data_IF_343831815077
#
_entry.id   IF_343831815077
#
_cell.length_a   1.000
_cell.length_b   1.000
_cell.length_c   1.000
_cell.angle_alpha   90.00
_cell.angle_beta   90.00
_cell.angle_gamma   90.00
#
_symmetry.space_group_name_H-M   'P 1'
#
loop_
_entity.id
_entity.type
_entity.pdbx_description
1 polymer ?
#
# COMPACT_ATOMS: atom_id res chain seq x y z
N UNK A 1 -4.80 -1.17 0.39
CA UNK A 1 -6.48 -0.80 -0.60
C UNK A 1 -5.45 0.67 -1.23
N UNK A 2 -5.75 0.15 -2.38
CA UNK A 2 -5.07 1.72 -3.23
C UNK A 2 -5.74 3.16 -3.09
N UNK A 3 -6.68 2.81 -2.63
CA UNK A 3 -7.86 4.05 -3.03
C UNK A 3 -8.44 4.92 -1.69
N UNK A 4 -7.67 5.50 -1.31
CA UNK A 4 -8.01 6.24 0.61
C UNK A 4 -7.59 7.63 0.44
N UNK A 5 -7.55 7.92 -0.86
CA UNK A 5 -6.63 9.12 -1.56
C UNK A 5 -7.96 10.33 -1.08
N UNK A 6 -9.20 10.23 -0.77
CA UNK A 6 -10.54 11.05 -0.08
C UNK A 6 -10.23 11.35 0.65
N UNK A 7 -10.08 10.65 1.63
CA UNK A 7 -10.06 10.55 3.52
C UNK A 7 -8.30 11.06 3.78
N UNK A 8 -7.78 11.96 3.23
CA UNK A 8 -6.64 12.42 3.81
C UNK A 8 -6.47 13.73 4.39
N UNK A 9 -7.70 14.59 4.12
CA UNK A 9 -7.76 15.98 4.42
C UNK A 9 -8.46 16.10 5.74
N UNK A 10 -8.46 16.72 7.22
CA UNK A 10 -8.59 16.19 8.19
C UNK A 10 -9.92 16.75 7.86
N UNK A 11 -10.38 17.68 7.33
CA UNK A 11 -12.24 17.92 7.34
C UNK A 11 -12.82 16.53 6.74
N UNK A 12 -12.12 15.95 5.71
CA UNK A 12 -12.70 14.69 5.37
C UNK A 12 -13.10 13.31 6.57
N UNK A 13 -11.96 13.57 6.98
CA UNK A 13 -11.74 12.51 8.51
C UNK A 13 -12.22 12.60 9.52
N UNK A 14 -12.84 14.18 9.73
CA UNK A 14 -13.97 14.52 10.79
C UNK A 14 -15.22 14.11 10.07
N UNK A 15 -15.66 13.84 9.20
CA UNK A 15 -17.03 14.05 8.70
C UNK A 15 -16.86 12.57 8.62
N UNK A 16 -15.95 11.89 7.65
CA UNK A 16 -16.23 10.34 7.58
C UNK A 16 -16.00 10.07 9.19
N UNK A 17 -15.64 10.00 10.34
CA UNK A 17 -15.91 9.63 11.50
C UNK A 17 -17.33 10.06 12.10
N UNK A 18 -17.39 11.24 11.58
CA UNK A 18 -19.05 11.23 12.19
C UNK A 18 -20.68 10.60 11.50
N UNK A 19 -19.96 10.02 10.16
CA UNK A 19 -20.75 8.82 9.51
C UNK A 19 -20.40 8.02 10.53
N UNK A 20 -19.69 7.41 11.12
CA UNK A 20 -19.17 6.10 11.82
C UNK A 20 -19.97 6.36 12.94
N UNK A 21 -19.77 7.36 13.53
CA UNK A 21 -20.17 7.89 14.92
C UNK A 21 -22.28 7.34 14.56
N UNK A 22 -22.58 7.95 13.76
CA UNK A 22 -24.14 8.25 13.16
C UNK A 22 -24.45 6.87 13.08
N UNK A 23 -23.49 6.00 12.28
CA UNK A 23 -24.08 4.55 12.03
C UNK A 23 -24.12 3.96 13.43
N UNK A 24 -23.35 4.26 14.09
CA UNK A 24 -22.52 3.06 15.40
C UNK A 24 -23.79 3.36 16.43
N UNK A 25 -24.32 4.56 16.62
CA UNK A 25 -25.10 5.30 17.66
C UNK A 25 -26.44 4.66 17.20
N UNK A 26 -26.72 4.65 15.82
CA UNK A 26 -28.27 4.20 14.93
C UNK A 26 -28.05 2.90 15.33
N UNK A 27 -27.22 2.30 15.46
CA UNK A 27 -27.79 0.95 15.46
C UNK A 27 -27.78 0.32 17.17
N UNK A 28 -26.82 1.00 17.73
CA UNK A 28 -26.47 0.14 18.87
C UNK A 28 -27.12 1.00 19.90
N UNK A 29 -27.58 2.24 20.10
CA UNK A 29 -27.53 3.56 20.96
C UNK A 29 -26.81 4.02 21.45
N UNK A 30 -26.66 5.39 21.37
CA UNK A 30 -25.65 6.57 21.58
C UNK A 30 -25.32 6.19 22.98
N UNK A 31 -26.15 5.26 24.19
CA UNK A 31 -25.65 5.24 25.14
C UNK A 31 -24.70 4.28 25.76
N UNK A 32 -24.61 3.21 24.16
CA UNK A 32 -23.81 1.97 24.68
C UNK A 32 -22.15 2.72 24.07
N UNK A 33 -22.05 3.56 23.59
CA UNK A 33 -20.68 4.34 23.16
C UNK A 33 -20.02 4.53 24.45
N UNK A 34 -19.54 3.86 24.97
CA UNK A 34 -18.39 3.57 26.35
C UNK A 34 -17.26 4.88 25.69
N UNK A 35 -16.46 4.20 24.50
CA UNK A 35 -15.46 6.08 24.04
C UNK A 35 -15.88 5.33 22.18
N UNK A 36 -15.32 6.68 21.50
CA UNK A 36 -14.95 6.41 19.98
C UNK A 36 -13.89 7.29 20.12
N UNK A 37 -12.91 7.02 19.37
CA UNK A 37 -11.20 7.23 19.35
C UNK A 37 -11.32 7.12 17.79
N UNK A 38 -10.73 8.36 17.32
CA UNK A 38 -10.05 8.34 15.68
C UNK A 38 -8.51 8.58 15.89
N UNK A 39 -7.74 7.30 15.42
CA UNK A 39 -6.27 7.41 15.48
C UNK A 39 -5.98 8.21 14.40
N UNK A 40 -4.90 9.34 14.47
CA UNK A 40 -4.05 9.76 12.75
C UNK A 40 -2.45 9.44 13.24
N UNK A 41 -2.65 8.66 13.81
CA UNK A 41 -0.76 8.93 14.15
C UNK A 41 -0.53 7.54 13.22
N UNK A 42 -1.12 6.69 12.72
CA UNK A 42 -0.96 5.65 11.79
C UNK A 42 -1.03 6.53 10.15
N UNK A 43 -0.02 5.13 9.75
CA UNK A 43 -0.41 5.43 8.27
C UNK A 43 -1.67 5.55 7.44
N UNK A 44 -2.93 4.77 8.30
CA UNK A 44 -4.15 4.77 7.70
C UNK A 44 -5.27 5.43 8.79
N UNK A 45 -5.64 6.55 8.58
CA UNK A 45 -6.57 6.64 9.66
C UNK A 45 -7.65 6.20 10.09
N UNK A 46 -8.09 5.68 11.12
CA UNK A 46 -9.25 4.51 11.85
C UNK A 46 -9.66 4.54 13.10
N UNK A 47 -10.61 4.14 13.48
CA UNK A 47 -12.09 4.36 14.55
C UNK A 47 -12.07 3.27 15.54
N UNK A 48 -11.11 3.18 16.54
CA UNK A 48 -11.78 2.68 17.54
C UNK A 48 -13.13 3.15 18.87
N UNK A 49 -14.10 1.80 18.47
CA UNK A 49 -14.97 2.21 19.04
C UNK A 49 -15.42 1.29 20.18
N UNK A 50 -15.61 1.66 21.47
CA UNK A 50 -15.75 0.42 22.41
C UNK A 50 -17.42 0.78 22.64
N UNK A 51 -18.26 -0.44 23.09
CA UNK A 51 -19.65 -0.64 22.92
C UNK A 51 -19.68 -1.35 24.08
N UNK A 52 -20.72 -0.75 24.68
CA UNK A 52 -21.45 -1.82 26.03
C UNK A 52 -22.71 -1.98 25.44
N UNK A 53 -22.56 -3.72 25.66
CA UNK A 53 -23.84 -4.45 25.41
C UNK A 53 -24.82 -4.44 26.36
N UNK A 54 -25.60 -3.14 26.42
CA UNK A 54 -26.19 -2.95 27.51
C UNK A 54 -28.07 -3.06 27.00
N UNK A 55 -28.68 -3.72 27.25
CA UNK A 55 -29.99 -3.59 26.47
C UNK A 55 -30.97 -3.73 28.00
N UNK A 56 -32.28 -3.34 27.88
CA UNK A 56 -32.81 -2.84 29.37
C UNK A 56 -32.42 -2.46 30.72
N UNK A 57 -31.54 -2.04 30.71
CA UNK A 57 -30.60 -2.05 31.84
C UNK A 57 -29.87 -3.03 32.32
N UNK A 58 -29.68 -4.02 31.71
CA UNK A 58 -28.69 -5.45 32.17
C UNK A 58 -28.01 -5.58 30.56
N UNK A 59 -26.88 -6.62 30.93
CA UNK A 59 -25.76 -7.16 30.44
C UNK A 59 -26.15 -7.93 28.93
N UNK A 60 -26.29 -7.66 27.79
CA UNK A 60 -27.07 -8.13 26.76
C UNK A 60 -26.25 -8.65 25.68
N UNK A 61 -24.68 -9.17 25.57
CA UNK A 61 -23.83 -9.41 24.88
C UNK A 61 -24.43 -10.33 23.80
N UNK A 62 -24.99 -11.73 24.68
CA UNK A 62 -25.67 -12.71 23.38
C UNK A 62 -26.30 -11.85 22.53
N UNK A 63 -27.70 -11.33 22.97
CA UNK A 63 -28.85 -10.81 22.15
C UNK A 63 -28.17 -9.55 21.00
N UNK A 64 -26.69 -9.01 21.77
CA UNK A 64 -26.65 -8.08 20.74
C UNK A 64 -25.41 -8.35 19.68
N UNK A 65 -24.64 -9.16 20.32
CA UNK A 65 -23.14 -9.77 19.40
C UNK A 65 -23.16 -11.45 19.32
N UNK A 66 -23.42 -11.82 20.28
CA UNK A 66 -22.62 -12.92 19.85
C UNK A 66 -23.90 -14.15 19.42
N UNK A 67 -25.29 -14.01 19.58
CA UNK A 67 -26.21 -14.69 19.38
C UNK A 67 -26.00 -15.70 19.72
N UNK A 68 -27.20 -16.85 19.69
CA UNK A 68 -27.34 -18.10 20.24
C UNK A 68 -25.81 -18.97 20.20
N UNK A 69 -25.41 -19.20 19.16
CA UNK A 69 -24.06 -19.92 18.53
C UNK A 69 -22.67 -19.48 17.64
N UNK A 70 -21.95 -19.63 17.57
CA UNK A 70 -20.92 -19.35 16.30
C UNK A 70 -21.54 -19.08 15.05
N UNK A 71 -22.07 -19.41 14.34
CA UNK A 71 -22.60 -19.68 13.37
C UNK A 71 -23.51 -18.30 13.53
N UNK A 72 -24.49 -17.91 14.11
CA UNK A 72 -25.10 -16.54 14.24
C UNK A 72 -24.56 -15.64 14.66
N UNK A 73 -23.42 -15.76 15.27
CA UNK A 73 -22.00 -14.67 15.52
C UNK A 73 -21.48 -14.55 14.25
N UNK A 74 -21.43 -15.24 13.57
CA UNK A 74 -20.09 -15.02 12.05
C UNK A 74 -21.23 -14.75 11.52
N UNK A 75 -22.56 -14.93 11.11
CA UNK A 75 -23.65 -14.47 10.56
C UNK A 75 -23.78 -12.57 10.71
N UNK A 76 -24.31 -12.24 11.98
CA UNK A 76 -23.70 -11.54 12.81
C UNK A 76 -22.94 -10.45 11.93
N UNK A 77 -21.89 -10.77 12.44
CA UNK A 77 -20.65 -9.83 11.89
C UNK A 77 -20.22 -9.56 10.39
N UNK A 78 -21.24 -10.77 9.55
CA UNK A 78 -20.65 -10.37 8.10
C UNK A 78 -21.84 -9.50 7.81
N UNK A 79 -22.79 -9.23 8.44
CA UNK A 79 -24.17 -8.31 8.26
C UNK A 79 -24.15 -7.09 8.38
N UNK A 80 -23.19 -6.85 10.43
CA UNK A 80 -22.60 -5.57 10.73
C UNK A 80 -21.47 -5.25 9.66
N UNK A 81 -20.60 -5.65 8.74
CA UNK A 81 -19.86 -5.49 7.53
C UNK A 81 -20.35 -4.86 6.67
N UNK A 82 -21.58 -5.23 6.28
CA UNK A 82 -22.22 -5.54 4.68
C UNK A 82 -23.21 -4.22 5.05
N UNK A 83 -23.26 -4.06 6.16
CA UNK A 83 -24.09 -2.57 6.78
C UNK A 83 -23.76 -1.70 6.85
N UNK A 84 -22.19 -1.45 6.96
CA UNK A 84 -21.25 -0.68 7.47
C UNK A 84 -20.65 -0.30 6.07
N UNK A 85 -20.73 -1.16 5.00
CA UNK A 85 -20.04 -0.99 3.68
C UNK A 85 -21.36 0.09 2.99
N UNK A 86 -22.86 -0.63 3.13
CA UNK A 86 -23.74 0.29 2.11
C UNK A 86 -23.99 1.72 3.05
N UNK A 87 -23.89 1.84 4.00
CA UNK A 87 -24.00 2.96 4.64
C UNK A 87 -22.82 3.68 5.43
N UNK A 88 -22.05 3.76 4.77
CA UNK A 88 -20.88 4.32 5.30
C UNK A 88 -19.57 4.06 4.28
N UNK A 89 -19.24 2.97 3.86
CA UNK A 89 -18.13 3.03 2.87
C UNK A 89 -18.24 3.43 1.74
N UNK A 90 -20.08 2.95 1.10
CA UNK A 90 -19.76 3.83 -0.17
C UNK A 90 -20.28 5.16 -0.01
N UNK A 91 -20.56 5.82 1.03
CA UNK A 91 -20.13 7.59 0.75
C UNK A 91 -18.99 8.14 0.85
N UNK A 92 -18.01 7.44 0.82
CA UNK A 92 -16.67 7.45 1.04
C UNK A 92 -16.00 7.13 0.16
N UNK A 93 -16.81 6.02 -1.47
CA UNK A 93 -15.83 6.02 -2.35
C UNK A 93 -14.83 4.67 -1.94
N UNK A 94 -15.12 3.77 -0.43
CA UNK A 94 -14.14 2.46 -0.21
C UNK A 94 -14.97 1.48 -1.13
N UNK A 95 -13.80 0.74 -1.14
CA UNK A 95 -14.10 -0.57 -1.34
C UNK A 95 -14.72 -1.70 -0.28
N UNK A 96 -15.56 -2.60 -0.43
CA UNK A 96 -15.49 -3.43 0.73
C UNK A 96 -14.08 -4.58 0.47
N UNK A 97 -13.73 -4.99 1.47
CA UNK A 97 -12.64 -5.83 1.63
C UNK A 97 -12.95 -7.39 0.73
N UNK A 98 -12.51 -8.13 0.70
CA UNK A 98 -12.24 -9.62 0.00
C UNK A 98 -12.20 -10.25 0.90
N UNK A 99 -13.63 -11.46 0.58
CA UNK A 99 -13.96 -12.67 1.56
C UNK A 99 -12.66 -13.57 1.68
N UNK A 100 -12.52 -14.34 3.02
CA UNK A 100 -10.98 -15.13 3.47
C UNK A 100 -11.75 -16.00 2.42
N UNK A 101 -12.82 -16.45 1.86
CA UNK A 101 -12.77 -17.60 0.92
C UNK A 101 -12.29 -17.48 -0.20
N UNK A 102 -12.01 -16.10 -0.90
CA UNK A 102 -11.53 -16.04 -2.27
C UNK A 102 -10.19 -15.49 -1.84
N UNK A 103 -9.73 -14.85 -0.89
CA UNK A 103 -8.19 -14.63 -0.76
C UNK A 103 -7.60 -15.52 0.17
N UNK A 104 -8.17 -16.46 0.12
CA UNK A 104 -6.95 -17.92 1.01
C UNK A 104 -6.34 -17.04 2.60
N UNK A 105 -6.68 -15.85 2.98
CA UNK A 105 -5.88 -14.66 4.06
C UNK A 105 -6.19 -16.06 5.20
N UNK A 106 -5.10 -16.16 5.94
CA UNK A 106 -5.33 -16.65 7.54
C UNK A 106 -4.85 -15.86 8.32
N UNK A 107 -5.92 -15.86 9.53
CA UNK A 107 -5.25 -14.97 10.59
C UNK A 107 -3.67 -15.35 11.21
N UNK A 108 -2.87 -14.56 11.08
CA UNK A 108 -1.35 -14.50 10.83
C UNK A 108 -1.08 -14.09 12.48
N UNK A 109 -0.33 -14.92 13.68
CA UNK A 109 -0.08 -14.26 14.68
C UNK A 109 1.24 -13.08 14.81
N UNK A 110 1.16 -11.84 15.54
CA UNK A 110 1.99 -10.83 15.52
C UNK A 110 3.67 -11.24 14.75
N UNK A 111 3.93 -12.71 15.48
CA UNK A 111 5.00 -13.20 15.08
C UNK A 111 5.54 -13.56 14.06
N UNK A 112 4.59 -14.62 13.71
CA UNK A 112 4.31 -14.76 11.72
C UNK A 112 4.88 -13.83 11.23
N UNK A 113 3.85 -13.06 11.24
CA UNK A 113 3.70 -11.62 10.39
C UNK A 113 5.20 -11.40 10.51
N UNK A 114 5.74 -10.63 12.13
CA UNK A 114 7.40 -9.92 11.67
C UNK A 114 8.53 -10.82 10.57
N UNK A 115 8.26 -12.17 11.27
CA UNK A 115 8.86 -13.20 10.51
C UNK A 115 9.16 -13.12 8.85
N UNK A 116 7.77 -12.86 8.61
CA UNK A 116 7.75 -13.13 7.04
C UNK A 116 7.91 -11.60 6.74
N UNK A 117 7.64 -10.55 7.37
CA UNK A 117 8.59 -9.32 7.38
C UNK A 117 10.07 -8.97 6.98
N UNK A 118 10.38 -9.72 8.15
CA UNK A 118 12.04 -9.55 8.17
C UNK A 118 12.26 -10.66 7.10
N UNK A 119 12.25 -11.87 6.47
CA UNK A 119 12.48 -12.48 5.11
C UNK A 119 12.06 -12.01 4.04
N UNK A 120 11.18 -11.16 3.73
CA UNK A 120 10.76 -10.59 2.75
C UNK A 120 11.99 -9.07 2.32
N UNK A 121 12.29 -8.76 3.77
CA UNK A 121 13.59 -8.01 3.50
C UNK A 121 14.85 -7.90 3.60
N UNK A 122 15.08 -9.50 3.92
CA UNK A 122 16.40 -9.47 3.35
C UNK A 122 16.56 -10.26 2.31
N UNK A 123 15.50 -10.78 1.63
CA UNK A 123 15.47 -10.95 -0.18
C UNK A 123 15.53 -9.80 -0.54
N UNK A 124 14.89 -8.46 -0.61
CA UNK A 124 14.65 -7.11 -0.98
C UNK A 124 16.60 -6.81 -0.81
N UNK A 125 16.82 -6.64 -0.03
CA UNK A 125 18.42 -6.29 0.26
C UNK A 125 19.41 -7.34 -0.66
N UNK A 126 19.25 -8.66 -0.69
CA UNK A 126 19.97 -9.35 -1.34
C UNK A 126 19.54 -9.09 -2.98
N UNK A 127 18.50 -8.38 -3.24
CA UNK A 127 18.22 -7.93 -4.46
C UNK A 127 18.85 -6.67 -4.89
N UNK A 128 18.35 -5.95 -4.29
CA UNK A 128 19.59 -5.06 -4.37
C UNK A 128 20.64 -4.30 -4.33
N UNK A 129 21.63 -5.45 -3.50
CA UNK A 129 22.97 -5.52 -3.63
C UNK A 129 23.48 -6.36 -5.28
N UNK A 130 22.70 -7.30 -5.22
CA UNK A 130 22.64 -7.91 -6.94
C UNK A 130 22.99 -6.97 -7.53
N UNK A 131 21.40 -6.26 -7.81
CA UNK A 131 21.52 -5.60 -9.04
C UNK A 131 22.57 -3.78 -8.94
N UNK A 132 23.08 -3.56 -7.88
CA UNK A 132 24.04 -2.57 -7.42
C UNK A 132 24.76 -2.95 -8.32
N UNK A 133 25.89 -4.13 -8.15
CA UNK A 133 26.76 -5.03 -8.74
C UNK A 133 27.14 -4.78 -10.41
N UNK A 134 25.32 -5.05 -10.42
CA UNK A 134 25.54 -5.48 -12.19
C UNK A 134 25.37 -3.96 -12.72
N UNK A 135 24.99 -2.50 -11.80
CA UNK A 135 25.15 -1.31 -12.22
C UNK A 135 26.68 -0.95 -12.35
N UNK A 136 27.10 -1.11 -11.14
CA UNK A 136 28.69 -0.50 -11.24
C UNK A 136 29.43 -1.61 -12.16
N UNK A 137 29.07 -2.86 -13.14
CA UNK A 137 29.70 -3.67 -14.08
C UNK A 137 29.74 -2.56 -15.57
N UNK A 138 27.96 -2.63 -15.82
CA UNK A 138 27.45 -1.72 -16.36
C UNK A 138 28.05 -0.33 -16.52
N UNK A 139 28.08 0.56 -15.63
CA UNK A 139 29.07 1.70 -15.64
C UNK A 139 30.57 1.72 -16.35
N UNK A 140 31.01 0.52 -15.73
CA UNK A 140 32.56 0.30 -16.12
C UNK A 140 32.42 0.17 -17.35
N UNK A 141 31.74 -0.60 -18.24
CA UNK A 141 31.29 -1.54 -19.96
C UNK A 141 31.31 0.17 -20.27
N UNK A 142 30.36 0.98 -20.51
CA UNK A 142 29.80 2.23 -20.54
C UNK A 142 31.63 2.80 -20.88
N UNK A 143 31.89 3.42 -19.56
CA UNK A 143 33.27 4.31 -19.78
C UNK A 143 34.07 3.38 -20.49
N UNK A 144 34.59 2.21 -21.05
CA UNK A 144 35.20 1.68 -21.71
C UNK A 144 35.04 1.87 -23.05
N UNK A 145 33.70 1.94 -23.46
CA UNK A 145 32.92 1.79 -24.93
C UNK A 145 33.07 3.63 -25.31
N UNK A 146 32.76 4.55 -24.39
CA UNK A 146 32.96 5.63 -24.44
C UNK A 146 34.61 6.00 -25.14
N UNK A 147 35.59 5.71 -24.30
CA UNK A 147 37.29 5.94 -24.61
C UNK A 147 37.22 4.72 -25.67
N UNK A 148 36.95 4.14 -25.74
CA UNK A 148 37.02 3.64 -27.69
C UNK A 148 36.61 3.97 -28.78
N UNK A 149 35.23 4.48 -28.25
CA UNK A 149 34.50 5.47 -29.17
C UNK A 149 35.20 6.92 -29.67
N UNK A 150 35.65 7.42 -28.66
CA UNK A 150 36.52 8.36 -29.18
C UNK A 150 37.57 8.54 -29.52
N UNK A 151 38.40 7.58 -29.31
CA UNK A 151 39.97 6.72 -29.50
C UNK A 151 39.50 6.05 -31.24
N UNK A 152 38.35 5.81 -31.65
CA UNK A 152 38.07 5.38 -33.10
C UNK A 152 37.45 6.91 -34.05
N UNK A 153 37.18 7.85 -33.37
CA UNK A 153 36.85 9.28 -33.73
C UNK A 153 37.51 10.11 -33.95
N UNK A 154 38.96 9.87 -33.33
CA UNK A 154 40.38 10.54 -33.40
C UNK A 154 40.90 10.13 -34.69
N UNK A 155 40.61 8.61 -34.67
CA UNK A 155 41.48 7.75 -36.15
C UNK A 155 40.79 7.98 -37.52
N UNK A 156 39.98 8.48 -37.59
CA UNK A 156 38.87 8.74 -38.51
C UNK A 156 39.10 10.28 -39.13
N UNK A 157 39.07 10.80 -37.95
CA UNK A 157 39.60 12.78 -38.53
C UNK A 157 40.87 12.67 -38.52
N UNK A 158 42.05 11.96 -38.52
CA UNK A 158 43.05 11.90 -38.64
C UNK A 158 43.41 11.02 -40.11
N UNK A 159 42.94 10.23 -40.17
CA UNK A 159 42.73 9.57 -41.79
C UNK A 159 42.27 10.65 -42.77
N UNK A 160 40.75 11.18 -42.70
CA UNK A 160 40.62 11.87 -43.33
C UNK A 160 41.35 13.60 -43.80
N UNK A 161 41.93 13.77 -42.84
CA UNK A 161 42.96 15.07 -42.78
C UNK A 161 44.27 14.77 -43.85
N UNK A 162 44.66 12.90 -43.46
CA UNK A 162 45.95 12.82 -44.01
C UNK A 162 45.12 12.41 -45.78
N UNK A 163 43.82 12.26 -45.73
CA UNK A 163 43.01 11.84 -47.24
C UNK A 163 43.44 13.51 -48.53
N UNK A 164 42.82 14.11 -47.17
CA UNK A 164 42.60 15.41 -48.14
C UNK A 164 43.98 15.90 -48.74
N UNK A 165 45.08 15.95 -47.57
CA UNK A 165 46.39 16.18 -47.82
C UNK A 165 47.02 15.58 -49.00
N UNK A 166 46.51 14.27 -49.45
CA UNK A 166 46.84 13.69 -50.58
C UNK A 166 46.48 14.07 -51.72
N UNK A 167 45.22 14.41 -51.41
CA UNK A 167 44.25 14.83 -52.96
C UNK A 167 44.30 15.90 -53.35
N UNK A 168 44.58 17.04 -52.21
CA UNK A 168 45.48 17.79 -52.33
C UNK A 168 46.70 18.53 -53.01
N UNK A 169 47.63 16.95 -52.73
CA UNK A 169 48.77 17.08 -53.42
C UNK A 169 48.94 16.49 -54.93
N UNK A 170 48.16 15.81 -55.39
CA UNK A 170 47.49 14.91 -56.66
C UNK A 170 47.21 15.74 -57.37
N UNK A 171 46.48 16.80 -56.79
CA UNK A 171 45.53 17.87 -57.68
C UNK A 171 46.80 19.17 -58.11
N UNK A 172 47.60 19.57 -58.01
CA UNK A 172 48.65 20.66 -57.38
C UNK A 172 49.83 19.71 -58.38
N UNK A 173 49.99 18.66 -59.19
CA UNK A 173 51.03 18.42 -60.05
C UNK A 173 50.00 17.94 -61.28
#
# INVERSE_FOLDING_TARGET
GANNTRIKRMSDIERWAKDVYSFVSGKYGEQNIAAFIVHLDELNPHVHCTLLPIKDGRFAYKEIFAGKDKFEYSARMKQLHTDFFAEVNTRWGMSRGTSISETGARHRTTEEYRRMLSEECTTIEENIDRHQKVLATLQSDIRLAERRVKGLTTMVDNLEKSKAEKEALLSAG
#
